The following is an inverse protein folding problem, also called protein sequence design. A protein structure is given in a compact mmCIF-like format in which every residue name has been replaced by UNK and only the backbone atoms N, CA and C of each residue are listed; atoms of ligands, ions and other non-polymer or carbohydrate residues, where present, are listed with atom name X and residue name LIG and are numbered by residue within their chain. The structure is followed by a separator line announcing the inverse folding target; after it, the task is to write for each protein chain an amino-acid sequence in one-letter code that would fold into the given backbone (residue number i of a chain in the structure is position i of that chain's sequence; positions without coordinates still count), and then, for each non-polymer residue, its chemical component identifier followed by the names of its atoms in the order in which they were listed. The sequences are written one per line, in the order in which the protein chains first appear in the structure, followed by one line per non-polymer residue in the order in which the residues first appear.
data_IF_066991341761
#
_entry.id   IF_066991341761
#
_cell.length_a   1.000
_cell.length_b   1.000
_cell.length_c   1.000
_cell.angle_alpha   90.00
_cell.angle_beta   90.00
_cell.angle_gamma   90.00
#
_symmetry.space_group_name_H-M   'P 1'
#
loop_
_entity.id
_entity.type
_entity.pdbx_description
1 polymer ?
#
# COMPACT_ATOMS: atom_id res chain seq x y z
N UNK A 1 -25.63 6.81 -4.06
CA UNK A 1 -24.80 5.34 -4.10
C UNK A 1 -24.11 5.63 -3.09
N UNK A 2 -23.82 4.50 -2.36
CA UNK A 2 -23.06 3.76 -0.70
C UNK A 2 -21.77 3.70 -1.87
N UNK A 3 -21.12 5.04 -1.29
CA UNK A 3 -18.90 3.98 -1.37
C UNK A 3 -18.97 3.03 -0.73
N UNK A 4 -18.65 1.93 -0.67
CA UNK A 4 -18.00 0.88 0.55
C UNK A 4 -16.65 0.57 0.36
N UNK A 5 -15.94 1.08 1.70
CA UNK A 5 -14.56 0.68 1.84
C UNK A 5 -14.81 -0.40 2.12
N UNK A 6 -13.80 -1.52 1.43
CA UNK A 6 -13.31 -2.68 1.83
C UNK A 6 -12.60 -2.53 2.78
N UNK A 7 -12.14 -2.46 3.95
CA UNK A 7 -11.35 -2.54 5.17
C UNK A 7 -10.97 -4.14 4.97
N UNK A 8 -9.59 -3.97 4.68
CA UNK A 8 -9.07 -5.25 4.86
C UNK A 8 -8.22 -5.02 5.67
N UNK A 9 -8.35 -5.65 7.21
CA UNK A 9 -7.53 -5.63 7.86
C UNK A 9 -6.27 -6.73 7.81
N UNK A 10 -4.79 -6.59 7.28
CA UNK A 10 -3.94 -7.52 7.61
C UNK A 10 -3.65 -7.46 9.15
N UNK A 11 -3.51 -9.10 9.80
CA UNK A 11 -3.14 -9.52 10.71
C UNK A 11 -1.40 -9.57 10.88
N UNK A 12 -0.84 -8.49 10.08
CA UNK A 12 0.29 -7.94 10.50
C UNK A 12 0.76 -7.06 11.93
N UNK A 13 0.94 -7.81 12.75
CA UNK A 13 1.32 -7.93 14.18
C UNK A 13 0.51 -6.02 14.79
N UNK A 14 -0.69 -6.35 15.34
CA UNK A 14 -1.59 -5.38 16.05
C UNK A 14 -1.05 -5.17 17.61
N UNK A 15 0.44 -4.76 17.54
CA UNK A 15 1.58 -4.65 18.64
C UNK A 15 2.93 -4.12 17.83
N UNK A 16 2.91 -4.15 16.78
CA UNK A 16 4.67 -3.71 16.01
C UNK A 16 4.40 -2.24 15.93
N UNK A 17 5.54 -1.32 16.54
CA UNK A 17 5.62 -0.24 16.39
C UNK A 17 7.18 0.32 15.75
N UNK A 18 6.55 1.30 14.53
CA UNK A 18 7.77 1.52 13.88
C UNK A 18 7.64 3.14 13.18
N UNK A 19 7.13 3.80 14.54
CA UNK A 19 7.62 5.10 14.80
C UNK A 19 8.84 5.75 14.78
N UNK A 20 10.13 4.81 15.47
CA UNK A 20 11.14 5.04 15.14
C UNK A 20 12.14 4.92 14.14
N UNK A 21 11.60 4.58 12.58
CA UNK A 21 11.97 4.44 11.42
C UNK A 21 11.38 5.99 11.01
N UNK A 22 12.08 6.81 11.22
CA UNK A 22 11.39 7.98 10.70
C UNK A 22 12.49 8.51 9.67
N UNK A 23 13.18 7.94 8.71
CA UNK A 23 14.31 7.90 8.02
C UNK A 23 14.33 6.70 7.11
N UNK A 24 14.56 7.55 5.90
CA UNK A 24 15.10 6.60 4.81
C UNK A 24 15.75 5.52 4.79
N UNK A 25 17.13 5.68 5.28
CA UNK A 25 17.99 5.12 6.12
C UNK A 25 17.53 3.97 6.94
N UNK A 26 17.32 4.20 7.75
CA UNK A 26 16.28 2.81 8.92
C UNK A 26 15.51 2.38 8.70
N UNK A 27 14.73 2.85 7.42
CA UNK A 27 13.63 1.70 6.53
C UNK A 27 14.63 0.80 5.75
N UNK A 28 15.61 1.31 5.01
CA UNK A 28 16.58 0.14 4.18
C UNK A 28 17.10 -0.48 5.04
N UNK A 29 17.66 -0.09 6.33
CA UNK A 29 18.26 -0.95 7.32
C UNK A 29 17.21 -1.67 7.81
N UNK A 30 15.98 -2.09 8.18
CA UNK A 30 14.65 -2.80 8.64
C UNK A 30 14.80 -4.03 6.95
N UNK A 31 14.87 -3.43 6.34
CA UNK A 31 14.98 -4.05 5.02
C UNK A 31 15.85 -5.09 4.76
N UNK A 32 17.31 -4.69 4.99
CA UNK A 32 18.67 -5.03 4.87
C UNK A 32 18.52 -6.72 6.06
N UNK A 33 17.60 -6.57 7.25
CA UNK A 33 17.55 -7.33 8.36
C UNK A 33 15.94 -8.20 8.14
N UNK A 34 15.37 -8.00 6.93
CA UNK A 34 14.19 -9.07 6.61
C UNK A 34 13.19 -8.47 7.70
N UNK A 35 13.32 -7.51 8.36
CA UNK A 35 12.00 -6.94 9.08
C UNK A 35 10.61 -6.58 8.19
N UNK A 36 11.31 -5.63 6.45
CA UNK A 36 10.33 -5.19 6.16
C UNK A 36 10.87 -5.88 4.77
N UNK A 37 10.02 -4.98 3.50
CA UNK A 37 10.33 -4.80 2.46
C UNK A 37 9.93 -4.04 1.55
N UNK A 38 10.95 -3.57 0.85
CA UNK A 38 10.61 -2.25 -0.06
C UNK A 38 9.52 -2.59 -1.46
N UNK A 39 8.66 -2.09 -1.65
CA UNK A 39 7.31 -2.51 -2.97
C UNK A 39 7.36 -1.13 -3.35
N UNK A 40 6.64 -1.30 -4.63
CA UNK A 40 6.44 -0.19 -5.56
C UNK A 40 4.87 0.42 -5.48
N UNK A 41 4.95 1.48 -4.90
CA UNK A 41 3.30 1.71 -5.49
C UNK A 41 2.30 1.75 -6.42
N UNK A 42 3.04 1.76 -7.36
CA UNK A 42 2.45 1.49 -8.88
C UNK A 42 3.62 0.56 -9.31
N UNK A 43 3.03 -0.76 -9.70
CA UNK A 43 3.42 -1.80 -9.95
C UNK A 43 4.42 -1.59 -11.68
N UNK A 44 5.23 -2.07 -11.70
CA UNK A 44 6.59 -2.30 -12.85
C UNK A 44 5.80 -2.56 -13.67
N UNK A 45 4.87 -3.57 -13.92
CA UNK A 45 3.89 -4.24 -15.01
C UNK A 45 3.00 -3.28 -15.59
N UNK A 46 2.27 -1.98 -14.77
CA UNK A 46 1.96 -0.38 -14.80
C UNK A 46 2.73 0.47 -15.01
N UNK A 47 4.05 0.18 -14.81
CA UNK A 47 4.79 1.43 -15.83
C UNK A 47 5.39 2.04 -14.27
N UNK A 48 4.94 1.61 -13.46
CA UNK A 48 5.94 1.68 -12.32
C UNK A 48 7.59 1.89 -12.28
N UNK A 49 8.10 2.80 -11.45
CA UNK A 49 9.70 2.81 -11.65
C UNK A 49 10.16 3.04 -10.47
N UNK A 50 11.43 2.40 -9.84
CA UNK A 50 11.69 2.47 -8.61
C UNK A 50 12.92 3.90 -8.50
N UNK A 51 11.86 4.69 -8.72
CA UNK A 51 12.00 6.30 -7.50
C UNK A 51 12.00 6.21 -6.21
N UNK A 52 12.28 7.09 -5.71
CA UNK A 52 11.72 6.97 -4.14
C UNK A 52 10.53 7.56 -3.71
N UNK A 53 9.61 8.21 -4.68
CA UNK A 53 8.45 8.54 -4.42
C UNK A 53 7.45 7.37 -4.98
N UNK A 54 7.96 6.37 -5.53
CA UNK A 54 7.16 5.06 -6.03
C UNK A 54 7.26 4.02 -4.85
N UNK A 55 8.31 4.03 -4.23
CA UNK A 55 8.93 3.09 -3.12
C UNK A 55 8.27 3.49 -2.19
N UNK A 56 7.87 2.15 -1.26
CA UNK A 56 6.98 2.03 0.11
C UNK A 56 7.44 1.47 0.95
N UNK A 57 7.60 1.22 2.39
CA UNK A 57 8.72 0.11 3.52
C UNK A 57 7.21 -0.32 4.21
N UNK A 58 6.89 -2.10 3.96
CA UNK A 58 5.69 -2.22 4.74
C UNK A 58 6.70 -3.55 5.36
N UNK A 59 5.55 -4.07 6.10
CA UNK A 59 6.15 -5.52 6.41
C UNK A 59 5.39 -6.67 5.82
N UNK A 60 5.87 -7.87 5.06
CA UNK A 60 5.92 -8.42 4.43
C UNK A 60 4.64 -9.34 3.87
N UNK A 61 3.81 -9.56 5.11
CA UNK A 61 2.41 -9.58 4.68
C UNK A 61 1.40 -8.51 4.13
N UNK A 62 1.77 -7.34 4.30
CA UNK A 62 1.37 -6.02 3.70
C UNK A 62 1.62 -5.75 2.03
N UNK A 63 2.57 -6.47 1.71
CA UNK A 63 2.92 -6.74 0.24
C UNK A 63 2.25 -7.50 -0.43
N UNK A 64 1.84 -8.53 0.30
CA UNK A 64 1.69 -9.67 0.13
C UNK A 64 -0.11 -9.79 -0.45
N UNK A 65 -0.77 -9.10 0.57
CA UNK A 65 -1.77 -8.73 0.24
C UNK A 65 -2.11 -7.12 -0.50
N UNK A 66 -0.75 -6.53 -0.79
CA UNK A 66 -1.57 -5.49 -1.84
C UNK A 66 -0.68 -6.25 -2.81
N UNK A 67 -0.46 -6.86 -3.77
CA UNK A 67 0.10 -7.72 -4.36
C UNK A 67 -0.75 -9.21 -5.18
N UNK A 68 -2.11 -9.43 -4.07
CA UNK A 68 -3.17 -10.26 -4.19
C UNK A 68 -4.37 -8.95 -5.23
N UNK A 69 -4.07 -7.90 -4.46
CA UNK A 69 -5.57 -6.52 -4.83
C UNK A 69 -4.95 -6.63 -5.97
N UNK A 70 -3.93 -6.51 -6.39
CA UNK A 70 -2.92 -6.07 -7.85
C UNK A 70 -3.25 -6.87 -8.76
N UNK A 71 -3.05 -8.15 -8.29
CA UNK A 71 -3.91 -9.59 -9.59
C UNK A 71 -4.89 -10.04 -9.59
N UNK A 72 -5.65 -10.00 -8.47
CA UNK A 72 -7.04 -9.96 -8.30
C UNK A 72 -8.02 -8.60 -9.01
N UNK A 73 -7.80 -8.18 -8.94
CA UNK A 73 -8.53 -6.82 -9.23
C UNK A 73 -7.88 -5.57 -10.93
N UNK A 74 -6.55 -5.53 -10.32
CA UNK A 74 -6.02 -4.26 -11.20
C UNK A 74 -5.92 -4.91 -12.74
N UNK A 75 -5.19 -6.17 -12.49
CA UNK A 75 -4.44 -6.95 -13.85
C UNK A 75 -5.64 -7.69 -14.60
N UNK A 76 -6.87 -7.84 -14.26
CA UNK A 76 -8.38 -8.53 -15.03
C UNK A 76 -8.93 -6.91 -15.88
N UNK A 77 -8.45 -5.98 -15.24
CA UNK A 77 -9.47 -4.93 -15.28
C UNK A 77 -8.41 -4.34 -16.37
N UNK A 78 -6.95 -3.72 -16.27
CA UNK A 78 -6.29 -3.99 -17.10
C UNK A 78 -6.55 -4.91 -18.81
N UNK A 79 -5.94 -6.12 -18.41
CA UNK A 79 -6.08 -6.88 -19.55
C UNK A 79 -7.52 -6.99 -20.55
N UNK A 80 -8.62 -6.25 -19.45
CA UNK A 80 -10.14 -6.25 -20.41
C UNK A 80 -10.09 -5.10 -21.11
N UNK A 81 -8.60 -4.50 -21.21
CA UNK A 81 -8.67 -3.20 -22.55
C UNK A 81 -9.13 -1.91 -21.86
N UNK A 82 -10.00 -1.62 -20.37
CA UNK A 82 -10.69 -0.75 -19.93
C UNK A 82 -9.12 0.28 -19.39
N UNK A 83 -9.07 1.39 -19.77
CA UNK A 83 -8.51 2.17 -18.81
C UNK A 83 -8.97 2.07 -17.64
N UNK A 84 -8.16 2.60 -16.49
CA UNK A 84 -8.42 2.30 -15.27
C UNK A 84 -7.93 3.77 -14.38
N UNK A 85 -7.89 4.05 -13.31
CA UNK A 85 -7.23 5.44 -12.10
C UNK A 85 -6.76 4.33 -11.49
N UNK A 86 -5.40 4.26 -11.06
CA UNK A 86 -5.12 3.53 -10.19
C UNK A 86 -4.18 4.33 -8.83
N UNK A 87 -4.59 3.88 -7.66
CA UNK A 87 -3.66 4.73 -6.82
C UNK A 87 -3.16 4.26 -5.47
N UNK A 88 -2.01 4.41 -4.97
CA UNK A 88 -1.96 4.22 -3.70
C UNK A 88 -1.38 5.21 -3.19
N UNK A 89 -2.24 5.55 -1.45
CA UNK A 89 -2.18 6.32 -1.05
C UNK A 89 -1.64 6.50 0.28
N UNK A 90 0.00 5.95 0.87
CA UNK A 90 0.43 5.57 2.11
C UNK A 90 -0.26 6.63 2.94
N UNK A 91 -0.69 6.23 4.40
CA UNK A 91 -1.16 7.01 5.79
C UNK A 91 0.26 7.06 6.40
N UNK A 92 0.91 7.81 6.82
CA UNK A 92 1.49 7.71 7.57
C UNK A 92 1.21 8.18 9.00
N UNK A 93 2.12 8.07 10.09
CA UNK A 93 2.15 8.40 11.68
C UNK A 93 3.44 9.55 11.59
N UNK A 94 3.15 10.77 12.22
CA UNK A 94 4.45 11.75 12.04
C UNK A 94 5.43 11.53 11.03
N UNK A 95 6.26 11.13 11.27
CA UNK A 95 7.60 11.17 10.74
C UNK A 95 8.28 9.66 10.04
N UNK A 96 6.97 8.81 10.64
CA UNK A 96 7.31 7.30 10.03
C UNK A 96 7.97 7.24 8.28
N UNK A 97 8.82 6.40 8.34
CA UNK A 97 9.38 6.10 6.49
C UNK A 97 7.70 4.59 6.83
N UNK A 98 7.18 4.13 7.83
CA UNK A 98 6.12 2.94 7.59
C UNK A 98 4.71 3.44 7.87
N UNK A 99 4.22 3.42 6.83
CA UNK A 99 2.47 3.46 6.72
C UNK A 99 1.90 2.91 7.70
N UNK A 100 1.45 4.05 8.75
CA UNK A 100 0.13 3.01 9.49
C UNK A 100 -0.98 1.98 8.38
N UNK A 101 -1.38 2.81 7.41
CA UNK A 101 -2.20 2.06 6.50
C UNK A 101 -1.94 2.53 5.05
N UNK A 102 -1.96 1.38 4.19
CA UNK A 102 -2.29 1.78 2.48
C UNK A 102 -3.89 2.02 1.90
N UNK A 103 -4.10 3.59 1.80
CA UNK A 103 -5.27 3.32 0.87
C UNK A 103 -5.23 3.11 -0.81
N UNK A 104 -5.71 2.45 -0.91
CA UNK A 104 -6.03 1.92 -2.17
C UNK A 104 -7.04 1.71 -2.85
N UNK A 105 -7.23 2.89 -4.48
CA UNK A 105 -8.28 3.51 -4.92
C UNK A 105 -8.20 2.73 -6.61
N UNK A 106 -9.10 2.44 -6.85
CA UNK A 106 -9.37 1.38 -8.23
C UNK A 106 -10.64 1.90 -8.70
N UNK A 107 -10.24 2.66 -9.68
CA UNK A 107 -12.22 2.56 -10.92
C UNK A 107 -11.85 3.17 -12.32
N UNK A 108 -12.66 2.23 -12.96
CA UNK A 108 -12.78 3.04 -14.52
C UNK A 108 -12.75 4.20 -14.75
N UNK A 109 -11.71 4.23 -15.71
CA UNK A 109 -11.65 5.77 -16.17
C UNK A 109 -13.02 6.93 -16.44
N UNK A 110 -14.42 6.28 -16.44
CA UNK A 110 -15.22 6.90 -16.48
C UNK A 110 -16.58 6.74 -15.20
N UNK A 111 -17.26 7.65 -14.86
CA UNK A 111 -18.07 7.95 -13.90
C UNK A 111 -18.54 6.73 -13.09
N UNK A 112 -17.76 6.05 -12.95
CA UNK A 112 -17.95 4.85 -11.96
C UNK A 112 -17.39 5.04 -10.39
N UNK A 113 -17.77 4.48 -9.38
CA UNK A 113 -17.85 4.73 -7.82
C UNK A 113 -16.38 4.24 -7.80
N UNK A 114 -15.21 4.40 -7.55
CA UNK A 114 -13.79 4.01 -7.22
C UNK A 114 -14.35 2.78 -6.20
N UNK A 115 -13.33 1.45 -6.07
CA UNK A 115 -13.73 0.35 -5.01
C UNK A 115 -12.47 1.09 -4.67
N UNK A 116 -12.96 0.90 -3.19
CA UNK A 116 -11.79 1.14 -2.34
C UNK A 116 -11.31 0.32 -1.12
N UNK A 117 -10.14 -0.05 -1.17
CA UNK A 117 -9.24 -1.07 -0.18
C UNK A 117 -8.23 -0.03 1.00
N UNK A 118 -8.14 -0.97 2.10
CA UNK A 118 -7.88 -0.09 3.21
C UNK A 118 -7.14 -1.34 3.65
N UNK A 119 -5.38 -1.13 3.60
CA UNK A 119 -4.65 -2.19 4.77
C UNK A 119 -4.31 -1.37 5.48
N UNK A 120 -4.63 -1.75 6.45
CA UNK A 120 -3.79 -1.38 7.98
C UNK A 120 -2.61 -2.35 8.46
N UNK A 121 -1.83 -1.18 9.22
CA UNK A 121 -0.13 -1.69 9.10
C UNK A 121 -0.17 -2.01 10.22
N UNK A 122 -0.13 -0.50 10.53
CA UNK A 122 -0.14 -0.75 12.77
C UNK A 122 -0.60 0.49 12.77
N UNK A 123 -0.67 0.76 14.45
CA UNK A 123 -1.83 1.54 14.98
C UNK A 123 -1.14 3.23 15.22
N UNK A 124 -0.42 3.31 14.72
CA UNK A 124 0.56 4.53 14.97
C UNK A 124 0.96 4.47 16.36
N UNK A 125 1.98 5.35 16.69
CA UNK A 125 2.28 6.05 17.83
C UNK A 125 0.83 7.00 18.33
N UNK A 126 -0.08 6.13 19.30
CA UNK A 126 -1.32 6.67 19.99
C UNK A 126 -0.54 8.00 20.74
N UNK A 127 -1.58 8.95 20.55
CA UNK A 127 -1.09 10.34 21.41
C UNK A 127 -1.27 9.74 22.82
#
# INVERSE_FOLDING_TARGET
MEVRVEIVSVSAATGADYSALDTREKAWRAVERGDLVAILMLPAMFGGTERDENIIFVPEAVAERKDRIDDEIVVPMVRSGKTIEYSVTPRNDRQSMVPIALDISISPALNVDPSFYRIEIWAGSGE
#
